data_IF_996080724423
#
_entry.id   IF_996080724423
#
_cell.length_a   1.000
_cell.length_b   1.000
_cell.length_c   1.000
_cell.angle_alpha   90.00
_cell.angle_beta   90.00
_cell.angle_gamma   90.00
#
_symmetry.space_group_name_H-M   'P 1'
#
loop_
_entity.id
_entity.type
_entity.pdbx_description
1 polymer ?
#
# COMPACT_ATOMS: atom_id res chain seq x y z
N UNK A 1 -1.03 -32.41 -8.21
CA UNK A 1 -1.28 -31.34 -8.47
C UNK A 1 -1.19 -30.14 -7.42
N UNK A 2 -0.35 -29.28 -8.11
CA UNK A 2 -0.35 -27.94 -7.38
C UNK A 2 -1.63 -27.19 -7.01
N UNK A 3 -2.02 -27.37 -5.39
CA UNK A 3 -3.07 -26.36 -5.51
C UNK A 3 -3.06 -25.14 -5.95
N UNK A 4 -3.93 -24.39 -6.93
CA UNK A 4 -3.91 -23.17 -7.05
C UNK A 4 -4.26 -22.58 -5.96
N UNK A 5 -3.94 -21.49 -5.10
CA UNK A 5 -3.62 -20.55 -4.33
C UNK A 5 -5.41 -19.72 -4.47
N UNK A 6 -6.10 -20.46 -3.30
CA UNK A 6 -7.53 -19.99 -3.66
C UNK A 6 -7.90 -18.30 -3.25
N UNK A 7 -8.48 -18.01 -3.47
CA UNK A 7 -8.99 -16.20 -3.30
C UNK A 7 -8.62 -16.00 -1.38
N UNK A 8 -9.63 -17.55 -0.96
CA UNK A 8 -9.50 -17.83 0.42
C UNK A 8 -8.15 -17.89 1.02
N UNK A 9 -6.90 -18.39 0.58
CA UNK A 9 -5.96 -18.30 1.22
C UNK A 9 -4.89 -17.15 0.35
N UNK A 10 -5.02 -16.65 -0.57
CA UNK A 10 -4.45 -15.35 -0.45
C UNK A 10 -4.57 -14.14 0.19
N UNK A 11 -6.36 -14.16 0.44
CA UNK A 11 -6.68 -13.21 1.75
C UNK A 11 -6.18 -13.77 3.04
N UNK A 12 -5.63 -14.48 3.27
CA UNK A 12 -4.97 -15.42 4.61
C UNK A 12 -3.57 -14.54 4.63
N UNK A 13 -2.74 -14.81 3.55
CA UNK A 13 -1.15 -14.51 3.15
C UNK A 13 -1.50 -12.88 3.75
N UNK A 14 -2.07 -12.34 3.10
CA UNK A 14 -2.24 -10.89 3.32
C UNK A 14 -2.50 -10.75 4.87
N UNK A 15 -2.96 -10.85 5.51
CA UNK A 15 -3.91 -11.16 6.47
C UNK A 15 -2.67 -11.26 7.74
N UNK A 16 -1.79 -11.88 7.34
CA UNK A 16 -0.79 -12.39 8.44
C UNK A 16 0.27 -11.06 8.28
N UNK A 17 0.17 -10.16 7.42
CA UNK A 17 0.80 -8.96 7.71
C UNK A 17 0.36 -7.35 8.51
N UNK A 18 -0.90 -8.09 9.00
CA UNK A 18 -1.66 -7.19 9.81
C UNK A 18 -0.82 -6.24 11.11
N UNK A 19 -0.82 -5.20 11.44
CA UNK A 19 0.28 -4.85 12.32
C UNK A 19 1.71 -4.32 12.00
N UNK A 20 1.86 -4.65 10.91
CA UNK A 20 3.06 -4.48 10.55
C UNK A 20 3.40 -3.03 9.31
N UNK A 21 4.60 -2.88 9.23
CA UNK A 21 5.86 -2.26 8.35
C UNK A 21 6.08 -2.90 7.07
N UNK A 22 5.48 -2.39 5.95
CA UNK A 22 5.99 -2.87 4.40
C UNK A 22 6.80 -1.75 4.22
N UNK A 23 8.04 -1.67 4.37
CA UNK A 23 9.64 -0.72 3.82
C UNK A 23 9.43 -0.71 2.05
N UNK A 24 9.19 0.06 1.61
CA UNK A 24 9.89 0.40 -0.02
C UNK A 24 11.74 0.74 0.13
N UNK A 25 12.32 -0.78 -0.53
CA UNK A 25 13.89 -0.42 -0.97
C UNK A 25 14.40 -0.67 -2.14
N UNK A 26 15.27 -0.51 -2.42
CA UNK A 26 16.15 0.23 -3.82
C UNK A 26 17.39 -1.05 -3.84
N UNK A 27 17.89 -1.62 -3.12
CA UNK A 27 18.48 -2.64 -3.16
C UNK A 27 18.29 -3.16 -1.85
N UNK A 28 19.24 -4.73 -1.82
CA UNK A 28 19.70 -5.14 -1.20
C UNK A 28 19.84 -5.04 0.61
N UNK A 29 20.75 -3.93 0.43
CA UNK A 29 21.20 -3.65 1.65
C UNK A 29 20.12 -2.63 2.26
N UNK A 30 19.45 -1.91 1.65
CA UNK A 30 18.24 -1.27 2.38
C UNK A 30 16.63 -2.46 3.03
N UNK A 31 16.73 -3.50 2.08
CA UNK A 31 15.86 -4.98 2.70
C UNK A 31 16.44 -5.30 3.69
N UNK A 32 17.80 -5.63 3.97
CA UNK A 32 18.31 -6.06 5.45
C UNK A 32 18.38 -4.95 6.14
N UNK A 33 18.30 -3.92 6.18
CA UNK A 33 18.28 -2.52 7.52
C UNK A 33 16.80 -2.43 7.33
N UNK A 34 15.46 -2.81 6.53
CA UNK A 34 14.38 -3.15 7.02
C UNK A 34 13.47 -4.07 7.40
N UNK A 35 13.90 -5.43 7.28
CA UNK A 35 14.16 -6.40 8.25
C UNK A 35 14.85 -6.80 10.00
N UNK A 36 16.18 -5.96 9.75
CA UNK A 36 16.79 -5.89 10.77
C UNK A 36 15.75 -5.28 11.66
N UNK A 37 15.08 -4.07 11.47
CA UNK A 37 14.23 -2.73 11.88
C UNK A 37 13.08 -3.73 12.32
N UNK A 38 12.46 -4.69 12.09
CA UNK A 38 11.18 -5.17 12.44
C UNK A 38 10.36 -5.37 11.00
N UNK A 39 10.35 -4.80 9.86
CA UNK A 39 9.52 -4.69 9.10
C UNK A 39 9.27 -6.20 8.76
N UNK A 40 7.72 -6.50 8.70
CA UNK A 40 6.40 -7.53 7.95
C UNK A 40 6.61 -8.25 6.39
N UNK A 41 7.34 -7.11 5.54
CA UNK A 41 7.58 -7.69 4.60
C UNK A 41 8.99 -6.31 3.77
N UNK A 42 9.28 -6.51 2.83
CA UNK A 42 10.09 -5.32 1.48
C UNK A 42 9.20 -5.31 0.29
N UNK A 43 8.92 -3.82 0.24
CA UNK A 43 8.77 -3.54 -1.64
C UNK A 43 9.80 -3.19 -2.20
N UNK A 44 10.50 -4.48 -3.21
CA UNK A 44 11.46 -3.70 -4.09
C UNK A 44 11.00 -2.84 -5.45
N UNK A 45 11.72 -1.71 -5.53
CA UNK A 45 11.53 -0.34 -6.25
C UNK A 45 12.72 -0.53 -6.84
N UNK A 46 13.13 0.02 -7.71
CA UNK A 46 14.15 0.28 -8.55
C UNK A 46 14.41 2.00 -8.30
N UNK A 47 13.36 2.77 -7.85
CA UNK A 47 13.81 4.25 -7.15
C UNK A 47 12.28 4.44 -6.21
N UNK A 48 12.65 5.33 -5.10
CA UNK A 48 11.69 5.42 -4.29
C UNK A 48 10.95 6.69 -4.74
N UNK A 49 9.70 6.68 -4.31
CA UNK A 49 8.35 7.70 -5.17
C UNK A 49 8.87 9.26 -5.29
N UNK A 50 9.89 9.52 -3.96
CA UNK A 50 10.23 10.90 -4.39
C UNK A 50 11.20 11.18 -5.38
N UNK A 51 12.14 9.93 -5.84
CA UNK A 51 13.13 10.62 -6.86
C UNK A 51 12.18 9.71 -7.99
N UNK A 52 11.47 9.22 -8.12
CA UNK A 52 10.45 9.01 -9.64
C UNK A 52 10.13 10.31 -9.76
N UNK A 53 9.28 11.14 -8.76
CA UNK A 53 9.35 12.64 -9.04
C UNK A 53 10.19 13.67 -9.37
N UNK A 54 11.00 13.47 -8.98
CA UNK A 54 12.56 14.12 -9.60
C UNK A 54 12.58 14.04 -10.74
N UNK A 55 12.95 12.56 -11.51
CA UNK A 55 13.21 12.52 -12.71
C UNK A 55 12.14 12.70 -13.89
N UNK A 56 11.01 12.88 -13.51
CA UNK A 56 9.91 13.43 -14.73
C UNK A 56 8.65 12.41 -14.31
N UNK A 57 8.40 12.04 -13.22
CA UNK A 57 7.26 11.22 -13.23
C UNK A 57 6.98 9.98 -14.09
N UNK A 58 7.83 9.41 -14.79
CA UNK A 58 7.71 8.24 -15.65
C UNK A 58 8.25 7.27 -14.69
N UNK A 59 7.91 5.98 -14.10
CA UNK A 59 8.63 4.81 -14.00
C UNK A 59 7.78 3.25 -14.50
N UNK A 60 8.57 2.55 -14.48
CA UNK A 60 8.27 0.92 -14.88
C UNK A 60 8.56 -0.44 -14.06
N UNK A 61 8.15 -1.16 -13.92
CA UNK A 61 8.57 -2.26 -13.02
C UNK A 61 9.76 -2.47 -13.06
N UNK A 62 10.25 -2.83 -11.78
CA UNK A 62 12.10 -2.75 -11.38
C UNK A 62 12.90 -3.89 -12.67
N UNK A 63 14.38 -3.95 -12.51
CA UNK A 63 15.02 -4.88 -12.81
C UNK A 63 15.06 -6.22 -12.43
N UNK A 64 14.62 -7.44 -13.22
CA UNK A 64 14.46 -8.59 -12.30
C UNK A 64 15.67 -9.11 -11.71
N UNK A 65 16.96 -8.60 -11.77
CA UNK A 65 18.02 -8.85 -11.17
C UNK A 65 18.23 -8.43 -9.69
N UNK A 66 17.63 -7.04 -9.75
CA UNK A 66 17.29 -6.19 -8.22
C UNK A 66 16.36 -6.84 -7.57
N UNK A 67 15.24 -7.57 -8.36
CA UNK A 67 14.00 -8.43 -7.46
C UNK A 67 14.93 -9.24 -6.95
N UNK A 68 15.73 -9.96 -7.41
CA UNK A 68 16.15 -11.56 -6.87
C UNK A 68 17.43 -11.22 -5.96
N UNK A 69 17.65 -10.06 -6.37
CA UNK A 69 19.02 -10.14 -5.34
C UNK A 69 18.29 -9.50 -3.74
N UNK A 70 17.21 -8.43 -3.96
CA UNK A 70 16.44 -8.40 -2.74
C UNK A 70 15.70 -9.80 -2.06
N UNK A 71 15.08 -10.51 -3.36
CA UNK A 71 14.62 -12.02 -2.69
C UNK A 71 15.70 -12.92 -1.73
N UNK A 72 17.03 -12.53 -2.17
CA UNK A 72 18.21 -13.79 -1.85
C UNK A 72 18.41 -13.32 -0.49
N UNK A 73 17.90 -11.71 -0.18
CA UNK A 73 19.02 -11.04 1.04
C UNK A 73 17.83 -11.49 2.35
N UNK A 74 16.39 -11.11 1.97
CA UNK A 74 15.57 -11.59 3.37
C UNK A 74 14.89 -12.64 3.64
N UNK A 75 15.15 -12.51 4.86
CA UNK A 75 13.81 -14.36 4.63
C UNK A 75 12.48 -13.54 5.03
N UNK A 76 12.20 -12.09 4.95
CA UNK A 76 10.92 -11.95 4.70
C UNK A 76 9.89 -11.68 3.48
N UNK A 77 8.66 -11.67 3.74
CA UNK A 77 7.97 -11.41 2.22
C UNK A 77 8.53 -10.46 1.34
N UNK A 78 8.61 -10.94 0.19
CA UNK A 78 9.25 -9.54 -0.69
C UNK A 78 8.29 -9.37 -1.98
N UNK A 79 7.36 -8.08 -2.00
CA UNK A 79 6.46 -7.11 -2.83
C UNK A 79 7.28 -6.91 -4.03
N UNK A 80 6.52 -7.05 -4.97
CA UNK A 80 7.45 -5.91 -6.19
C UNK A 80 6.01 -5.27 -7.12
N UNK A 81 6.35 -4.07 -7.58
CA UNK A 81 5.21 -3.55 -8.13
C UNK A 81 5.52 -3.43 -9.90
N UNK A 82 3.91 -3.76 -10.17
CA UNK A 82 3.68 -3.38 -11.90
C UNK A 82 2.93 -2.54 -12.19
N UNK A 83 2.92 -1.47 -13.53
CA UNK A 83 1.90 -0.64 -13.87
C UNK A 83 0.68 -1.47 -13.69
N UNK A 84 -0.32 -0.27 -13.26
CA UNK A 84 -1.74 -0.59 -13.61
C UNK A 84 -1.94 -1.22 -15.21
N UNK A 85 -2.71 -2.26 -15.42
CA UNK A 85 -2.98 -3.02 -16.74
C UNK A 85 -1.67 -3.72 -17.46
N UNK A 86 -0.79 -4.01 -16.45
CA UNK A 86 0.43 -4.09 -17.29
C UNK A 86 0.28 -5.73 -16.66
N UNK A 87 -0.63 -6.85 -17.31
CA UNK A 87 -0.82 -7.82 -17.13
C UNK A 87 0.60 -9.07 -17.36
N UNK A 88 1.45 -8.20 -18.77
CA UNK A 88 3.10 -9.19 -18.59
C UNK A 88 4.01 -8.99 -17.42
N UNK A 89 3.88 -7.91 -17.07
CA UNK A 89 4.94 -7.52 -15.70
C UNK A 89 4.09 -8.36 -14.49
N UNK A 90 3.01 -8.09 -14.63
CA UNK A 90 3.05 -9.11 -13.73
C UNK A 90 3.11 -11.01 -13.66
N UNK A 91 3.33 -11.23 -14.99
CA UNK A 91 3.40 -12.28 -15.40
C UNK A 91 4.86 -12.42 -15.12
N UNK A 92 5.99 -11.63 -15.03
CA UNK A 92 7.32 -11.60 -15.10
C UNK A 92 7.55 -11.72 -13.85
N UNK A 93 7.03 -11.18 -12.46
CA UNK A 93 6.97 -10.95 -11.24
C UNK A 93 6.79 -12.43 -10.68
N UNK A 94 5.39 -13.03 -11.24
CA UNK A 94 4.99 -14.19 -10.87
C UNK A 94 6.27 -15.40 -10.84
N UNK A 95 6.82 -15.32 -12.05
CA UNK A 95 7.80 -16.41 -12.49
C UNK A 95 9.16 -16.05 -11.46
N UNK A 96 9.20 -14.46 -11.15
CA UNK A 96 10.01 -14.20 -10.33
C UNK A 96 10.25 -15.09 -8.68
N UNK A 97 8.97 -15.33 -8.43
CA UNK A 97 8.20 -16.18 -7.41
C UNK A 97 8.25 -14.73 -6.40
N UNK A 98 7.96 -13.56 -6.42
CA UNK A 98 7.51 -12.85 -5.29
C UNK A 98 6.45 -13.29 -5.00
N UNK A 99 6.17 -12.71 -3.48
CA UNK A 99 5.21 -13.24 -2.61
C UNK A 99 3.99 -12.34 -2.43
N UNK A 100 4.28 -11.32 -3.02
CA UNK A 100 3.01 -10.27 -3.93
C UNK A 100 3.16 -9.35 -4.58
N UNK A 101 2.42 -8.84 -5.66
CA UNK A 101 2.27 -7.81 -6.45
C UNK A 101 1.59 -6.92 -6.29
N UNK A 102 2.08 -5.86 -6.28
CA UNK A 102 1.34 -4.44 -6.04
C UNK A 102 1.31 -3.69 -7.37
N UNK A 103 -0.25 -4.29 -7.94
CA UNK A 103 -0.46 -3.35 -9.20
C UNK A 103 -0.52 -1.59 -8.46
N UNK A 104 0.08 -0.72 -9.38
CA UNK A 104 0.79 0.69 -8.39
C UNK A 104 0.57 1.83 -9.02
N UNK A 105 -0.45 2.78 -9.09
CA UNK A 105 -0.58 4.30 -9.10
C UNK A 105 1.00 5.05 -9.10
N UNK A 106 1.74 4.25 -8.55
CA UNK A 106 3.48 5.00 -8.04
C UNK A 106 3.82 4.89 -9.85
N UNK A 107 3.76 4.03 -10.33
CA UNK A 107 4.18 3.60 -11.81
C UNK A 107 3.58 3.94 -12.53
N UNK A 108 3.96 4.57 -13.62
CA UNK A 108 2.85 4.94 -15.13
C UNK A 108 2.11 4.07 -15.85
N UNK A 109 0.88 4.65 -15.91
CA UNK A 109 -0.19 3.08 -15.98
C UNK A 109 0.25 2.69 -17.40
N UNK A 110 -0.26 1.64 -17.54
CA UNK A 110 0.14 1.32 -19.06
C UNK A 110 -1.40 0.85 -19.66
N UNK A 111 -2.35 1.14 -18.77
CA UNK A 111 -3.72 0.92 -19.46
C UNK A 111 -4.49 2.10 -18.45
N UNK A 112 -5.31 2.92 -18.95
CA UNK A 112 -6.47 3.83 -18.59
C UNK A 112 -7.61 3.50 -18.03
N UNK A 113 -8.33 2.50 -18.80
CA UNK A 113 -9.70 2.16 -19.01
C UNK A 113 -9.63 1.01 -17.74
N UNK A 114 -8.74 -0.37 -17.78
CA UNK A 114 -8.65 -1.54 -16.60
C UNK A 114 -7.85 -1.42 -16.04
N UNK A 115 -7.63 -2.30 -15.18
CA UNK A 115 -6.46 -2.98 -14.05
C UNK A 115 -6.70 -4.69 -14.55
N UNK A 116 -5.32 -4.95 -13.85
CA UNK A 116 -5.29 -6.26 -14.14
C UNK A 116 -6.06 -7.40 -13.71
N UNK A 117 -6.93 -8.60 -14.26
CA UNK A 117 -7.68 -9.67 -13.75
C UNK A 117 -6.59 -9.93 -13.24
N UNK A 118 -6.74 -10.16 -11.77
CA UNK A 118 -6.13 -11.06 -10.70
C UNK A 118 -6.72 -12.41 -10.73
N UNK A 119 -7.29 -12.69 -10.91
CA UNK A 119 -8.11 -14.35 -10.62
C UNK A 119 -7.25 -15.19 -11.53
N UNK A 120 -6.84 -14.53 -12.76
CA UNK A 120 -4.94 -15.49 -13.41
C UNK A 120 -4.31 -15.69 -12.85
N UNK A 121 -3.61 -15.15 -11.57
CA UNK A 121 -2.53 -15.23 -11.21
C UNK A 121 -2.74 -15.98 -9.78
N UNK A 122 -2.07 -16.97 -9.43
CA UNK A 122 -1.37 -17.01 -8.12
C UNK A 122 -0.95 -16.57 -6.70
N UNK A 123 -0.34 -15.47 -6.96
CA UNK A 123 0.14 -14.66 -6.35
C UNK A 123 -0.78 -13.31 -5.38
N UNK A 124 -0.72 -13.45 -4.36
CA UNK A 124 -2.03 -12.36 -4.22
C UNK A 124 -1.27 -11.04 -4.56
N UNK A 125 -2.86 -10.04 -4.92
CA UNK A 125 -2.39 -8.80 -5.30
C UNK A 125 -2.61 -7.63 -3.90
N UNK A 126 -1.89 -6.61 -4.28
CA UNK A 126 -1.99 -5.23 -3.19
C UNK A 126 -2.63 -4.29 -4.64
N UNK A 127 -3.52 -3.34 -3.90
CA UNK A 127 -3.98 -1.95 -5.18
C UNK A 127 -4.62 -1.02 -4.25
N UNK A 128 -3.92 0.15 -4.55
CA UNK A 128 -4.66 1.80 -3.92
C UNK A 128 -5.79 1.96 -4.20
N UNK A 129 -6.09 2.66 -3.32
CA UNK A 129 -8.04 3.23 -3.25
C UNK A 129 -7.94 4.68 -2.90
N UNK A 130 -8.52 5.49 -3.21
CA UNK A 130 -9.17 6.56 -2.64
C UNK A 130 -10.25 6.97 -1.88
N UNK A 131 -10.98 5.76 -2.23
CA UNK A 131 -12.43 5.56 -1.57
C UNK A 131 -12.95 4.40 -1.90
N UNK A 132 -14.37 4.27 -0.99
CA UNK A 132 -14.76 3.04 -0.99
C UNK A 132 -14.82 2.37 -2.40
N UNK A 133 -15.87 2.77 -3.35
CA UNK A 133 -15.63 2.28 -4.39
C UNK A 133 -14.39 1.67 -5.53
N UNK A 134 -13.18 2.61 -5.35
CA UNK A 134 -12.31 2.23 -5.54
C UNK A 134 -11.42 1.28 -5.05
N UNK A 135 -11.53 0.59 -3.47
CA UNK A 135 -11.36 -0.47 -2.98
C UNK A 135 -12.25 -1.33 -3.43
N UNK A 136 -13.65 -1.45 -3.44
CA UNK A 136 -14.40 -2.72 -3.91
C UNK A 136 -14.53 -3.22 -4.78
N UNK A 137 -13.43 -2.01 -5.83
CA UNK A 137 -13.38 -2.62 -7.56
C UNK A 137 -12.51 -3.49 -7.58
N UNK A 138 -10.94 -2.96 -6.71
CA UNK A 138 -10.17 -3.79 -6.44
C UNK A 138 -10.10 -4.87 -5.78
N UNK A 139 -11.01 -5.16 -4.81
CA UNK A 139 -11.12 -5.93 -4.43
C UNK A 139 -11.98 -7.10 -5.23
N UNK A 140 -13.17 -7.06 -6.10
CA UNK A 140 -13.71 -7.53 -6.41
C UNK A 140 -13.02 -8.28 -7.90
N UNK A 141 -11.76 -7.42 -8.37
CA UNK A 141 -11.09 -8.10 -9.46
C UNK A 141 -9.70 -9.09 -8.66
N UNK A 142 -9.51 -9.41 -7.57
CA UNK A 142 -9.36 -10.35 -6.57
C UNK A 142 -8.12 -9.91 -5.65
N UNK A 143 -8.15 -8.09 -5.71
CA UNK A 143 -6.94 -7.68 -4.78
C UNK A 143 -7.24 -8.42 -3.12
N UNK A 144 -6.40 -8.84 -2.53
CA UNK A 144 -6.16 -9.07 -1.38
C UNK A 144 -6.05 -8.12 -0.46
N UNK A 145 -5.15 -7.25 -0.75
CA UNK A 145 -5.17 -5.89 0.21
C UNK A 145 -5.68 -4.55 -0.70
N UNK A 146 -5.70 -3.69 0.12
CA UNK A 146 -5.87 -2.54 -0.46
C UNK A 146 -4.87 -1.55 0.51
N UNK A 147 -4.49 -0.42 -0.12
CA UNK A 147 -4.02 0.88 0.64
C UNK A 147 -4.10 1.60 0.34
N UNK A 148 -4.31 2.96 1.14
CA UNK A 148 -3.93 3.93 0.29
C UNK A 148 -3.25 4.42 -0.50
N UNK A 149 -4.04 4.95 -1.54
CA UNK A 149 -2.84 5.60 -2.24
C UNK A 149 -1.97 6.93 -2.17
N UNK A 150 -2.96 7.77 -0.99
CA UNK A 150 -1.75 8.72 -0.35
C UNK A 150 -1.68 9.66 -1.41
N UNK A 151 -0.14 10.25 -1.20
CA UNK A 151 0.46 10.94 -2.80
C UNK A 151 2.06 10.45 -1.98
N UNK A 152 2.74 9.68 -2.82
CA UNK A 152 3.99 9.11 -2.52
C UNK A 152 5.12 10.01 -2.94
N UNK A 153 6.22 10.21 -2.02
CA UNK A 153 6.96 10.20 -1.95
C UNK A 153 7.06 11.90 -1.70
N UNK A 154 6.04 12.45 -0.86
CA UNK A 154 5.90 13.76 -0.69
C UNK A 154 5.94 14.26 0.93
N UNK A 155 6.19 12.90 1.58
CA UNK A 155 6.58 13.59 2.75
C UNK A 155 5.19 14.21 3.44
N UNK A 156 3.98 14.39 2.72
CA UNK A 156 2.96 14.71 3.53
C UNK A 156 1.79 13.69 3.57
N UNK A 157 1.46 13.33 4.79
CA UNK A 157 0.38 12.31 4.93
C UNK A 157 -1.05 12.82 4.47
N UNK A 158 -1.29 13.61 4.16
CA UNK A 158 -2.71 14.19 4.21
C UNK A 158 -3.65 13.45 3.27
N UNK A 159 -3.25 13.48 2.01
CA UNK A 159 -3.65 12.56 0.66
C UNK A 159 -4.08 10.94 2.01
N UNK A 160 -3.44 10.36 2.10
CA UNK A 160 -3.64 9.22 2.92
C UNK A 160 -4.80 9.09 3.88
N UNK A 161 -4.65 10.04 5.04
CA UNK A 161 -5.99 10.20 5.94
C UNK A 161 -7.20 10.83 4.80
N UNK A 162 -6.87 11.46 4.16
CA UNK A 162 -8.62 11.49 3.06
C UNK A 162 -9.05 10.20 2.62
N UNK A 163 -8.17 9.50 2.11
CA UNK A 163 -8.71 8.28 1.53
C UNK A 163 -8.96 7.18 2.80
N UNK A 164 -8.65 7.17 4.16
CA UNK A 164 -8.53 6.12 5.18
C UNK A 164 -10.18 6.93 5.45
N UNK A 165 -9.77 7.71 5.82
CA UNK A 165 -11.05 9.16 6.17
C UNK A 165 -12.98 9.05 5.17
N UNK A 166 -12.69 8.83 4.01
CA UNK A 166 -13.07 8.90 3.02
C UNK A 166 -13.83 6.96 2.99
N UNK A 167 -13.27 6.11 2.91
CA UNK A 167 -13.63 4.75 3.16
C UNK A 167 -14.25 4.44 4.08
N UNK A 168 -13.80 4.66 5.42
CA UNK A 168 -14.70 5.10 6.65
C UNK A 168 -16.41 5.60 6.83
N UNK A 169 -16.33 6.61 6.59
CA UNK A 169 -16.98 7.42 6.03
C UNK A 169 -17.94 6.99 5.10
N UNK A 170 -17.89 6.40 3.56
CA UNK A 170 -18.70 5.75 3.28
C UNK A 170 -19.49 4.49 3.38
N UNK A 171 -19.03 4.01 3.99
CA UNK A 171 -18.94 2.43 5.24
C UNK A 171 -20.02 2.87 6.00
N UNK A 172 -19.87 4.04 7.12
CA UNK A 172 -20.88 4.60 7.78
C UNK A 172 -21.98 4.70 7.61
N UNK A 173 -22.29 6.13 6.54
CA UNK A 173 -22.69 6.39 5.89
C UNK A 173 -23.70 5.46 4.85
N UNK A 174 -23.43 4.19 4.19
CA UNK A 174 -23.78 3.54 3.22
C UNK A 174 -24.61 2.15 4.19
N UNK A 175 -24.00 2.41 5.66
CA UNK A 175 -24.69 0.97 6.65
C UNK A 175 -26.57 1.24 7.41
N UNK A 176 -26.37 3.12 6.87
CA UNK A 176 -27.82 3.65 7.15
C UNK A 176 -28.74 4.01 5.67
N UNK A 177 -28.01 3.28 4.64
CA UNK A 177 -28.98 3.87 3.43
C UNK A 177 -30.48 2.82 3.01
N UNK A 178 -30.86 3.13 2.10
CA UNK A 178 -31.94 2.32 1.66
C UNK A 178 -31.63 1.27 0.60
N UNK A 179 -32.14 0.72 0.43
CA UNK A 179 -31.76 -0.63 -0.50
C UNK A 179 -31.45 0.18 -1.92
N UNK A 180 -32.68 1.11 -2.42
CA UNK A 180 -32.52 1.93 -3.44
C UNK A 180 -31.04 2.72 -3.56
N UNK A 181 -30.82 2.90 -2.62
CA UNK A 181 -29.36 3.88 -2.22
C UNK A 181 -28.38 2.80 -2.74
N UNK A 182 -28.00 1.73 -2.07
CA UNK A 182 -27.25 1.01 -2.54
C UNK A 182 -27.06 0.31 -3.56
N UNK A 183 -28.17 0.09 -4.40
CA UNK A 183 -28.47 -0.53 -5.78
C UNK A 183 -28.01 0.70 -6.80
N UNK A 184 -27.66 1.64 -6.78
CA UNK A 184 -27.44 3.13 -7.26
C UNK A 184 -26.13 3.26 -6.97
N UNK A 185 -25.77 3.89 -5.68
CA UNK A 185 -24.49 3.11 -5.53
C UNK A 185 -23.36 2.11 -6.43
N UNK A 186 -23.90 0.87 -6.40
CA UNK A 186 -23.57 0.06 -7.12
C UNK A 186 -23.48 -0.17 -8.49
N UNK A 187 -24.59 0.32 -9.13
CA UNK A 187 -23.94 0.94 -10.11
C UNK A 187 -23.10 1.78 -10.80
N UNK A 188 -23.41 3.18 -9.64
CA UNK A 188 -22.31 4.03 -10.24
C UNK A 188 -21.32 3.76 -10.44
N UNK A 189 -20.72 3.16 -8.95
CA UNK A 189 -19.45 2.45 -8.92
C UNK A 189 -18.63 1.53 -9.67
N UNK A 190 -19.68 0.61 -10.07
CA UNK A 190 -19.59 -0.53 -10.87
C UNK A 190 -19.15 -1.52 -9.68
N UNK A 191 -19.62 -1.95 -9.01
CA UNK A 191 -19.51 -2.92 -7.54
C UNK A 191 -20.65 -3.66 -7.41
N UNK A 192 -20.31 -4.90 -6.80
CA UNK A 192 -21.14 -5.77 -6.98
C UNK A 192 -21.76 -6.10 -5.66
N UNK A 193 -23.53 -5.70 -5.40
CA UNK A 193 -24.12 -5.38 -4.41
C UNK A 193 -24.05 -6.62 -2.88
N UNK A 194 -23.19 -7.80 -3.38
CA UNK A 194 -22.88 -9.16 -2.22
C UNK A 194 -21.74 -8.45 -1.68
N UNK A 195 -20.89 -7.73 -2.86
CA UNK A 195 -19.36 -7.49 -1.84
C UNK A 195 -19.36 -6.29 -0.90
N UNK A 196 -20.51 -4.93 -1.31
CA UNK A 196 -21.04 -4.02 -0.94
C UNK A 196 -21.57 -4.46 0.69
N UNK A 197 -22.83 -5.49 0.65
CA UNK A 197 -22.72 -5.78 1.54
C UNK A 197 -22.13 -6.83 3.02
N UNK A 198 -21.51 -7.36 2.31
CA UNK A 198 -20.37 -7.85 3.46
C UNK A 198 -19.55 -6.67 3.86
N UNK A 199 -19.19 -6.31 3.45
CA UNK A 199 -18.04 -5.05 3.70
C UNK A 199 -19.18 -3.69 4.51
N UNK A 200 -20.38 -3.55 4.34
CA UNK A 200 -21.28 -3.07 5.55
C UNK A 200 -21.39 -3.59 6.62
N UNK A 201 -21.61 -5.08 6.45
CA UNK A 201 -21.98 -5.50 7.67
C UNK A 201 -20.71 -5.82 8.41
N UNK A 202 -19.56 -6.07 8.01
CA UNK A 202 -18.10 -6.04 8.49
C UNK A 202 -17.80 -4.85 9.08
N UNK A 203 -18.09 -3.67 8.99
CA UNK A 203 -18.12 -2.59 9.12
C UNK A 203 -16.47 -1.94 8.97
N UNK A 204 -15.88 -2.40 7.96
CA UNK A 204 -14.74 -2.55 7.21
C UNK A 204 -14.54 -2.86 5.78
N UNK A 205 -13.64 -2.90 4.93
CA UNK A 205 -12.97 -3.61 3.74
C UNK A 205 -12.85 -5.41 4.25
N UNK A 206 -13.58 -6.05 3.74
CA UNK A 206 -13.42 -7.71 3.40
C UNK A 206 -11.74 -8.10 3.18
N UNK A 207 -10.91 -7.13 3.11
CA UNK A 207 -9.39 -7.75 3.00
C UNK A 207 -9.04 -6.43 3.66
N UNK A 208 -7.87 -6.78 4.49
CA UNK A 208 -6.97 -5.49 5.13
C UNK A 208 -6.99 -4.35 3.95
N UNK A 209 -6.22 -3.39 5.20
CA UNK A 209 -6.13 -1.72 4.47
C UNK A 209 -5.32 -1.23 5.13
N UNK A 210 -4.09 -1.19 4.45
CA UNK A 210 -2.96 -0.25 5.03
C UNK A 210 -2.77 0.81 4.57
N UNK A 211 -1.58 1.53 5.18
CA UNK A 211 -1.61 3.64 5.05
C UNK A 211 -0.61 3.11 4.06
N UNK A 212 -0.82 4.19 2.82
CA UNK A 212 0.54 4.44 2.14
C UNK A 212 0.11 5.85 1.91
N UNK A 213 1.43 6.46 1.45
CA UNK A 213 2.09 7.82 0.65
C UNK A 213 1.68 8.56 1.78
N UNK A 214 3.29 9.27 1.74
CA UNK A 214 3.29 10.85 2.78
C UNK A 214 3.91 10.53 4.19
N UNK A 215 3.99 9.20 4.86
CA UNK A 215 4.31 8.72 5.65
C UNK A 215 5.56 9.10 6.21
N UNK A 216 6.56 9.93 7.07
CA UNK A 216 7.93 10.55 7.35
C UNK A 216 8.31 10.24 8.78
N UNK A 217 6.97 10.23 9.43
CA UNK A 217 7.13 10.18 11.17
C UNK A 217 6.71 9.28 11.96
N UNK A 218 7.23 8.62 12.99
CA UNK A 218 6.57 7.40 13.78
C UNK A 218 5.14 8.06 14.70
N UNK A 219 4.85 9.25 14.60
CA UNK A 219 3.65 9.74 14.89
C UNK A 219 2.59 9.71 13.75
N UNK A 220 3.12 9.94 12.19
CA UNK A 220 2.11 9.93 11.32
C UNK A 220 1.66 8.23 11.11
N UNK A 221 2.66 7.34 10.83
CA UNK A 221 2.33 5.73 11.33
C UNK A 221 1.53 5.59 11.81
N UNK A 222 1.46 6.01 13.41
CA UNK A 222 0.57 5.94 14.59
C UNK A 222 -0.60 6.42 13.98
N UNK A 223 -0.77 7.53 13.86
CA UNK A 223 -1.84 8.02 13.12
C UNK A 223 -2.93 7.42 12.43
N UNK A 224 -1.70 6.73 10.98
CA UNK A 224 -2.86 5.59 10.60
C UNK A 224 -3.56 4.78 11.09
N UNK A 225 -2.71 3.88 11.75
CA UNK A 225 -2.80 2.69 12.57
C UNK A 225 -4.61 3.60 13.57
N UNK A 226 -4.34 4.48 13.93
CA UNK A 226 -5.73 5.08 14.95
C UNK A 226 -6.69 5.18 14.19
N UNK A 227 -6.60 5.71 12.89
CA UNK A 227 -7.56 5.82 12.03
C UNK A 227 -8.14 4.39 11.30
N UNK A 228 -7.89 3.45 12.08
CA UNK A 228 -8.61 1.93 11.15
C UNK A 228 -7.48 1.27 10.10
N UNK A 229 -6.12 1.84 10.07
CA UNK A 229 -5.28 1.24 8.87
C UNK A 229 -5.13 -0.17 9.92
N UNK A 230 -4.24 -1.38 9.02
CA UNK A 230 -4.07 -2.61 8.75
C UNK A 230 -2.73 -2.52 9.49
N UNK A 231 -1.91 -1.68 8.60
CA UNK A 231 -0.52 -1.68 8.78
C UNK A 231 -0.26 -0.33 7.69
N UNK A 232 1.16 0.20 7.84
CA UNK A 232 1.64 1.07 6.82
C UNK A 232 2.72 0.34 5.68
N UNK A 233 2.68 1.39 4.47
CA UNK A 233 3.61 1.08 3.96
C UNK A 233 4.84 2.63 4.21
N UNK A 234 6.19 2.43 4.14
CA UNK A 234 6.82 3.68 4.43
C UNK A 234 8.02 3.70 3.25
N UNK A 235 8.26 4.27 2.17
CA UNK A 235 9.02 4.40 1.51
C UNK A 235 10.61 5.30 1.77
N UNK A 236 10.37 6.61 0.86
CA UNK A 236 11.22 7.75 0.89
C UNK A 236 11.28 8.11 2.69
N UNK A 237 10.06 8.21 3.30
CA UNK A 237 10.16 9.03 4.51
C UNK A 237 11.24 8.04 5.59
N UNK A 238 11.22 6.73 5.14
CA UNK A 238 12.39 6.20 5.78
C UNK A 238 13.90 6.67 5.15
N UNK A 239 14.01 6.29 4.10
CA UNK A 239 15.36 5.94 3.32
C UNK A 239 15.94 7.01 3.00
N UNK A 240 15.17 8.48 2.77
CA UNK A 240 15.47 9.82 2.57
C UNK A 240 16.09 10.26 4.03
N UNK A 241 15.68 10.00 5.23
CA UNK A 241 16.09 10.55 6.14
C UNK A 241 17.61 10.44 6.79
N UNK A 242 18.06 10.97 7.60
CA UNK A 242 19.35 10.94 7.75
C UNK A 242 20.06 9.97 8.33
N UNK A 243 18.97 9.33 9.02
CA UNK A 243 19.31 8.06 10.01
C UNK A 243 18.77 6.61 9.69
N UNK A 244 18.48 6.27 8.77
CA UNK A 244 17.37 5.28 7.78
C UNK A 244 17.12 3.89 8.76
N UNK A 245 17.97 2.79 9.65
CA UNK A 245 18.29 2.15 10.23
C UNK A 245 17.19 2.94 11.42
N UNK A 246 17.63 3.83 12.61
CA UNK A 246 17.10 4.44 13.59
C UNK A 246 15.33 4.51 12.70
N UNK A 247 15.24 5.22 12.47
CA UNK A 247 13.89 5.81 11.44
C UNK A 247 13.01 4.47 11.10
N UNK A 248 13.89 3.90 10.70
CA UNK A 248 12.83 2.42 10.35
C UNK A 248 12.34 1.69 11.33
N UNK A 249 13.16 2.03 12.48
CA UNK A 249 13.14 0.87 13.93
C UNK A 249 12.12 1.55 15.05
N UNK A 250 12.32 3.23 14.61
CA UNK A 250 11.16 4.15 15.52
C UNK A 250 9.35 4.04 14.71
N UNK A 251 9.40 3.81 13.48
CA UNK A 251 8.27 3.64 12.85
C UNK A 251 7.46 2.19 12.84
N UNK A 252 8.79 1.22 13.20
CA UNK A 252 7.78 -0.14 13.58
C UNK A 252 7.75 0.02 15.02
N UNK A 253 8.56 0.34 15.82
CA UNK A 253 8.06 0.60 17.18
C UNK A 253 6.34 1.28 17.58
N UNK A 254 6.75 2.40 16.60
CA UNK A 254 5.22 3.18 16.45
C UNK A 254 4.11 2.48 15.75
N UNK A 255 4.05 1.89 15.11
CA UNK A 255 2.55 0.88 14.90
C UNK A 255 2.53 -0.47 15.61
N UNK A 256 3.73 -0.76 16.33
CA UNK A 256 3.36 -1.50 17.34
C UNK A 256 2.25 -0.88 18.65
N UNK A 257 3.10 -0.15 19.15
CA UNK A 257 2.28 0.71 20.14
C UNK A 257 2.05 2.16 19.75
N UNK A 258 0.98 1.65 18.78
CA UNK A 258 0.36 3.23 18.21
C UNK A 258 -0.71 3.76 19.13
N UNK A 259 -1.22 3.26 20.22
CA UNK A 259 -2.15 3.41 20.94
C UNK A 259 -1.52 4.06 22.36
N UNK A 260 -0.24 3.81 22.54
CA UNK A 260 0.56 4.40 23.66
C UNK A 260 1.53 5.90 23.46
N UNK A 261 0.41 7.07 23.40
CA UNK A 261 1.64 8.01 23.33
C UNK A 261 2.79 8.69 24.31
N UNK A 262 2.99 7.58 24.91
CA UNK A 262 4.62 8.07 25.59
C UNK A 262 5.20 7.24 25.06
N UNK A 263 5.13 5.97 24.64
CA UNK A 263 6.07 5.12 23.65
C UNK A 263 6.28 5.68 22.18
N UNK A 264 5.50 6.48 21.70
CA UNK A 264 5.53 6.93 20.31
C UNK A 264 6.44 8.47 20.87
N UNK A 265 6.37 8.86 21.59
CA UNK A 265 7.23 10.13 21.95
C UNK A 265 8.80 9.49 22.29
N UNK A 266 8.49 8.91 23.10
CA UNK A 266 10.18 8.14 23.22
C UNK A 266 10.41 7.68 21.96
N UNK A 267 10.18 6.72 20.75
CA UNK A 267 10.66 6.37 19.88
C UNK A 267 10.74 7.84 18.69
N UNK A 268 9.88 8.40 18.93
CA UNK A 268 10.30 10.16 18.02
C UNK A 268 11.52 11.08 18.26
N UNK A 269 12.19 10.21 19.46
CA UNK A 269 13.31 11.51 19.99
C UNK A 269 14.52 11.30 19.26
N UNK A 270 15.44 12.27 18.74
CA UNK A 270 16.34 12.15 18.28
C UNK A 270 17.07 11.48 17.08
N UNK A 271 15.98 11.27 15.99
CA UNK A 271 15.72 10.76 15.04
C UNK A 271 16.36 11.40 13.80
N UNK A 272 16.76 12.72 14.00
CA UNK A 272 17.53 13.47 12.75
C UNK A 272 16.69 14.04 12.29
N UNK A 273 16.76 14.97 11.34
CA UNK A 273 15.99 15.45 9.84
C UNK A 273 15.01 14.68 9.38
N UNK A 274 13.65 14.70 9.60
CA UNK A 274 13.03 14.11 8.77
C UNK A 274 13.09 14.19 7.21
N UNK A 275 12.62 13.52 6.04
CA UNK A 275 12.75 13.83 4.47
C UNK A 275 12.28 14.81 4.28
N UNK A 276 13.01 15.84 3.39
CA UNK A 276 11.93 16.87 3.37
C UNK A 276 10.77 16.78 2.46
N UNK A 277 9.93 17.29 3.04
CA UNK A 277 8.33 17.38 2.14
C UNK A 277 8.60 18.82 1.00
N UNK A 278 6.96 17.64 0.45
CA UNK A 278 6.64 18.69 -0.51
C UNK A 278 5.21 19.10 -0.47
N UNK A 279 4.76 20.45 -0.44
CA UNK A 279 2.94 20.52 -0.50
C UNK A 279 2.42 19.77 -2.19
N UNK A 280 1.30 19.18 -1.43
CA UNK A 280 0.77 19.06 -2.65
C UNK A 280 -0.24 19.37 -3.85
N UNK A 281 -0.39 20.26 -3.56
CA UNK A 281 -1.03 21.51 -4.38
C UNK A 281 -0.07 21.83 -5.22
N UNK A 282 1.19 22.13 -5.10
CA UNK A 282 2.51 22.30 -6.09
C UNK A 282 2.91 21.40 -6.92
N UNK A 283 2.18 19.96 -6.67
CA UNK A 283 2.77 19.31 -7.84
C UNK A 283 2.11 19.11 -8.84
N UNK A 284 3.14 19.10 -10.47
CA UNK A 284 2.46 18.33 -11.37
C UNK A 284 1.92 17.45 -12.05
N UNK A 285 2.49 16.51 -11.31
CA UNK A 285 1.85 14.93 -11.49
C UNK A 285 1.38 14.50 -9.81
N UNK A 286 0.38 14.37 -9.75
CA UNK A 286 -0.58 13.93 -8.77
C UNK A 286 -0.82 12.24 -9.27
N UNK A 287 0.16 11.33 -8.70
CA UNK A 287 0.15 9.83 -8.74
C UNK A 287 -1.31 9.11 -8.06
N UNK A 288 -1.65 9.84 -7.67
CA UNK A 288 -3.29 9.43 -6.60
C UNK A 288 -3.97 9.33 -7.53
N UNK A 289 -4.12 10.13 -8.54
CA UNK A 289 -5.38 9.79 -9.57
C UNK A 289 -4.86 8.89 -10.89
N UNK A 290 -3.99 8.14 -10.72
CA UNK A 290 -3.69 7.27 -11.91
C UNK A 290 -4.62 6.05 -11.62
N UNK A 291 -5.32 5.55 -12.63
CA UNK A 291 -6.01 4.23 -12.27
C UNK A 291 -7.78 5.27 -11.15
N UNK A 292 -8.39 4.44 -12.16
CA UNK A 292 -9.79 5.06 -11.35
C UNK A 292 -10.37 3.69 -10.77
#
# INVERSE_FOLDING_TARGET
>A
MKQHNTPTLKKGLAQMLKGGVIMDVVNAEQAKIAEEAGAVSVMALERVPSDIRKDGGVARMSDPKLIKEIIKEVSIPVMAKVRIGHFVEAQILEVLEVDYIDESEVLTPADEEAHIGKSKFKVPFVCGARNLGEALRRIQEGACMIRTKGEAGTGNVVEAVRHIKAINRDIERLKKASENTLKTYCKEERVEMKLLKETLKLGRLTVVNFAAGGIATPADAAMMMQLGCDGVFVGSGIFKSNHPEKKARAIVEAVTHYNNPKKIAEVSENLGKAMAGIEIENLETKMAKRGW
#
